data_IF_352575019736
#
_entry.id   IF_352575019736
#
_cell.length_a   1.000
_cell.length_b   1.000
_cell.length_c   1.000
_cell.angle_alpha   90.00
_cell.angle_beta   90.00
_cell.angle_gamma   90.00
#
_symmetry.space_group_name_H-M   'P 1'
#
loop_
_entity.id
_entity.type
_entity.pdbx_description
1 polymer ?
#
# COMPACT_ATOMS: atom_id res chain seq x y z
N UNK A 1 -6.63 15.43 10.85
CA UNK A 1 -7.83 15.47 9.59
C UNK A 1 -6.95 15.29 8.63
N UNK A 2 -6.38 16.92 8.36
CA UNK A 2 -5.92 17.18 7.17
C UNK A 2 -4.31 16.19 6.33
N UNK A 3 -3.68 15.50 7.49
CA UNK A 3 -2.50 14.60 7.56
C UNK A 3 -2.55 13.32 6.95
N UNK A 4 -3.97 13.03 7.73
CA UNK A 4 -4.72 11.82 7.56
C UNK A 4 -5.04 11.24 6.45
N UNK A 5 -6.12 12.92 5.75
CA UNK A 5 -6.53 12.23 4.02
C UNK A 5 -5.45 12.60 3.35
N UNK A 6 -4.12 13.10 3.61
CA UNK A 6 -3.27 13.40 2.89
C UNK A 6 -2.21 11.62 2.73
N UNK A 7 -2.34 11.05 3.51
CA UNK A 7 -1.76 9.64 3.63
C UNK A 7 -2.75 8.81 2.91
N UNK A 8 -3.62 9.18 3.01
CA UNK A 8 -5.37 8.49 2.24
C UNK A 8 -4.64 7.99 0.39
N UNK A 9 -4.88 9.62 0.21
CA UNK A 9 -4.42 10.04 -1.27
C UNK A 9 -3.03 9.80 -1.64
N UNK A 10 -1.74 9.48 -0.99
CA UNK A 10 -0.59 9.29 -1.04
C UNK A 10 -0.71 7.40 -1.56
N UNK A 11 -1.67 6.65 -0.19
CA UNK A 11 -1.52 5.08 -0.67
C UNK A 11 -2.54 4.88 -1.94
N UNK A 12 -3.55 5.48 -2.15
CA UNK A 12 -4.02 4.99 -3.53
C UNK A 12 -3.38 6.33 -5.03
N UNK A 13 -2.70 6.97 -4.93
CA UNK A 13 -1.79 7.26 -5.73
C UNK A 13 -1.60 6.52 -6.96
N UNK A 14 -0.97 5.37 -6.15
CA UNK A 14 -0.48 4.13 -7.57
C UNK A 14 -1.86 3.72 -8.80
N UNK A 15 -3.13 3.38 -8.20
CA UNK A 15 -4.58 3.33 -8.59
C UNK A 15 -4.99 4.76 -9.55
N UNK A 16 -4.57 5.81 -9.48
CA UNK A 16 -4.46 6.56 -10.30
C UNK A 16 -4.22 6.12 -11.97
N UNK A 17 -3.42 5.05 -11.92
CA UNK A 17 -3.22 4.51 -13.68
C UNK A 17 -4.31 4.38 -14.18
N UNK A 18 -5.67 3.83 -13.39
CA UNK A 18 -7.03 3.39 -13.87
C UNK A 18 -7.55 5.03 -14.95
N UNK A 19 -6.43 5.95 -14.82
CA UNK A 19 -7.55 7.05 -15.22
C UNK A 19 -7.75 7.36 -16.74
N UNK A 20 -6.68 6.87 -17.50
CA UNK A 20 -6.27 6.82 -18.77
C UNK A 20 -7.22 5.85 -19.41
N UNK A 21 -7.26 4.41 -18.38
CA UNK A 21 -8.11 3.13 -18.86
C UNK A 21 -10.01 4.03 -18.96
N UNK A 22 -9.97 4.74 -18.14
CA UNK A 22 -11.64 5.27 -18.00
C UNK A 22 -12.57 6.47 -18.62
N UNK A 23 -11.09 6.82 -19.27
CA UNK A 23 -11.34 7.81 -20.23
C UNK A 23 -11.84 7.45 -21.73
N UNK A 24 -10.74 5.95 -22.04
CA UNK A 24 -11.16 5.62 -23.33
C UNK A 24 -12.22 4.28 -23.12
N UNK A 25 -12.55 3.82 -22.10
CA UNK A 25 -14.14 2.64 -21.64
C UNK A 25 -13.43 1.58 -21.60
N UNK A 26 -11.79 1.48 -20.89
CA UNK A 26 -11.16 0.37 -20.49
C UNK A 26 -10.84 0.55 -19.27
N UNK A 27 -11.24 0.62 -18.08
CA UNK A 27 -10.71 0.81 -16.98
C UNK A 27 -9.10 0.13 -16.55
N UNK A 28 -9.69 -1.59 -16.77
CA UNK A 28 -8.45 -2.34 -16.58
C UNK A 28 -7.21 -1.89 -17.18
N UNK A 29 -7.25 -1.20 -18.70
CA UNK A 29 -6.28 -1.27 -19.49
C UNK A 29 -4.84 -1.31 -19.35
N UNK A 30 -5.02 -0.15 -18.27
CA UNK A 30 -3.61 0.30 -17.86
C UNK A 30 -3.29 -0.02 -16.00
N UNK A 31 -4.05 -0.44 -15.92
CA UNK A 31 -3.78 -0.59 -14.32
C UNK A 31 -2.65 -1.67 -13.60
N UNK A 32 -2.44 -1.78 -12.76
CA UNK A 32 -1.33 -3.26 -12.37
C UNK A 32 -0.02 -2.92 -12.99
N UNK A 33 0.33 -1.51 -13.61
CA UNK A 33 1.87 -1.06 -14.37
C UNK A 33 3.27 -1.36 -13.40
N UNK A 34 3.71 -0.80 -13.79
CA UNK A 34 4.91 -0.18 -13.05
C UNK A 34 4.54 0.75 -11.87
N UNK A 35 3.32 1.56 -11.74
CA UNK A 35 2.82 2.38 -10.81
C UNK A 35 2.46 1.47 -9.26
N UNK A 36 2.64 -0.21 -9.60
CA UNK A 36 2.44 -0.99 -8.50
C UNK A 36 3.83 -1.76 -7.95
N UNK A 37 4.79 -0.55 -8.40
CA UNK A 37 6.63 -1.13 -7.93
C UNK A 37 7.12 -0.71 -6.96
N UNK A 38 7.61 -1.35 -6.39
CA UNK A 38 8.88 -0.56 -5.25
C UNK A 38 9.36 0.40 -5.61
N UNK A 39 10.03 -0.12 -6.64
CA UNK A 39 10.72 1.35 -7.55
C UNK A 39 10.22 2.81 -7.60
N UNK A 40 9.31 3.06 -8.43
CA UNK A 40 7.86 3.68 -8.24
C UNK A 40 7.67 4.30 -6.56
N UNK A 41 7.51 3.57 -5.80
CA UNK A 41 7.29 3.60 -3.88
C UNK A 41 8.52 4.29 -4.01
N UNK A 42 9.84 4.28 -4.06
CA UNK A 42 10.85 4.65 -3.47
C UNK A 42 11.05 6.39 -4.63
N UNK A 43 11.31 6.62 -5.74
CA UNK A 43 10.80 7.84 -6.44
C UNK A 43 9.79 8.97 -5.93
N UNK A 44 8.53 8.09 -5.83
CA UNK A 44 7.73 9.17 -5.34
C UNK A 44 7.60 9.57 -3.61
N UNK A 45 8.48 8.86 -2.97
CA UNK A 45 8.76 8.91 -1.24
C UNK A 45 9.79 9.72 -1.48
N UNK A 46 10.83 9.73 -2.38
CA UNK A 46 12.27 10.70 -1.99
C UNK A 46 11.80 11.97 -2.64
N UNK A 47 10.62 12.23 -3.78
CA UNK A 47 10.78 13.78 -4.46
C UNK A 47 9.43 14.41 -4.22
N UNK A 48 8.35 13.63 -2.82
CA UNK A 48 7.29 14.40 -2.33
C UNK A 48 7.84 15.27 -0.69
N UNK A 49 8.80 14.73 -0.02
CA UNK A 49 9.04 15.37 0.78
C UNK A 49 10.26 16.77 0.49
N UNK A 50 10.78 16.81 -0.74
CA UNK A 50 11.00 17.78 -1.06
C UNK A 50 10.20 19.05 -1.41
N UNK A 51 8.66 18.22 -2.38
CA UNK A 51 8.33 19.00 -2.68
C UNK A 51 7.40 19.87 -1.73
N UNK A 52 7.21 19.35 -0.41
CA UNK A 52 6.60 19.49 0.90
C UNK A 52 6.89 20.93 1.70
N UNK A 53 8.80 20.74 0.99
CA UNK A 53 9.77 22.74 1.18
C UNK A 53 9.42 22.53 3.09
N UNK A 54 9.63 21.55 3.67
CA UNK A 54 9.98 21.51 4.66
C UNK A 54 11.13 22.48 4.78
N UNK A 55 11.30 23.13 5.72
CA UNK A 55 12.43 24.71 5.80
C UNK A 55 14.03 23.42 6.59
N UNK A 56 12.83 22.93 7.42
CA UNK A 56 13.73 21.77 8.56
C UNK A 56 14.22 20.47 8.20
N UNK A 57 15.38 20.33 8.04
CA UNK A 57 15.91 18.94 7.29
C UNK A 57 15.78 18.49 8.38
N UNK A 58 15.91 18.12 9.40
CA UNK A 58 15.74 17.04 10.66
C UNK A 58 13.58 16.79 10.65
N UNK A 59 13.61 17.39 10.10
CA UNK A 59 11.88 16.54 9.43
C UNK A 59 12.11 16.01 8.51
N UNK A 60 12.12 16.02 7.77
CA UNK A 60 12.44 15.37 6.60
C UNK A 60 12.82 13.68 6.21
N UNK A 61 13.97 13.43 7.04
CA UNK A 61 13.99 12.02 7.14
C UNK A 61 12.65 11.22 7.67
N UNK A 62 12.50 11.75 8.41
CA UNK A 62 10.71 11.56 9.59
C UNK A 62 9.51 10.95 7.98
N UNK A 63 9.55 11.93 7.40
CA UNK A 63 8.66 12.71 6.03
C UNK A 63 8.40 11.34 5.15
N UNK A 64 9.98 11.33 4.42
CA UNK A 64 10.73 10.45 3.98
C UNK A 64 10.29 8.76 4.31
N UNK A 65 10.45 8.73 5.49
CA UNK A 65 10.03 7.22 6.23
C UNK A 65 8.36 6.83 6.38
N UNK A 66 7.84 7.74 6.42
CA UNK A 66 6.34 8.21 6.55
C UNK A 66 5.70 7.55 5.20
N UNK A 67 6.40 8.28 4.22
CA UNK A 67 5.66 8.23 2.67
C UNK A 67 5.92 7.15 1.89
N UNK A 68 7.64 6.26 2.19
CA UNK A 68 8.20 4.99 1.92
C UNK A 68 7.32 4.04 2.10
N UNK A 69 6.76 3.92 3.80
CA UNK A 69 6.30 3.45 4.10
C UNK A 69 4.88 2.72 3.73
N UNK A 70 4.55 4.60 3.25
CA UNK A 70 2.76 4.52 2.84
C UNK A 70 2.64 3.78 1.18
N UNK A 71 3.98 4.58 0.40
CA UNK A 71 3.68 4.32 -1.23
C UNK A 71 4.23 2.77 -0.94
N UNK A 72 5.18 2.05 -0.53
CA UNK A 72 5.41 0.50 0.09
C UNK A 72 4.30 -0.28 -0.17
N UNK A 73 3.48 -0.12 0.96
CA UNK A 73 2.73 -1.18 1.50
C UNK A 73 1.41 -1.25 0.25
N UNK A 74 1.70 -0.61 -0.52
CA UNK A 74 0.70 -0.47 -1.97
C UNK A 74 1.09 -2.08 -2.49
N UNK A 75 2.26 -2.10 -3.10
CA UNK A 75 2.44 -2.99 -3.97
C UNK A 75 3.00 -4.61 -3.14
N UNK A 76 3.64 -3.89 -2.02
CA UNK A 76 3.50 -5.14 -0.55
C UNK A 76 1.80 -6.18 -0.46
N UNK A 77 0.82 -5.53 -0.41
CA UNK A 77 -0.39 -5.50 -0.15
C UNK A 77 -0.87 -6.64 -1.58
N UNK A 78 -0.66 -5.64 -2.62
CA UNK A 78 -1.20 -6.09 -3.90
C UNK A 78 -0.09 -7.93 -4.14
N UNK A 79 1.08 -7.94 -3.91
CA UNK A 79 1.75 -9.20 -3.78
C UNK A 79 1.30 -10.32 -3.01
N UNK A 80 0.51 -9.57 -2.03
CA UNK A 80 -0.24 -10.39 -1.25
C UNK A 80 -1.32 -11.09 -1.51
N UNK A 81 -2.05 -10.04 -1.87
CA UNK A 81 -3.31 -10.30 -2.73
C UNK A 81 -3.40 -11.65 -4.35
N UNK A 82 -4.43 -11.67 -4.31
CA UNK A 82 -5.36 -13.18 -5.61
C UNK A 82 -4.94 -11.36 -6.48
N UNK A 83 -3.99 -12.26 -7.91
CA UNK A 83 -4.33 -11.42 -8.52
C UNK A 83 -5.04 -12.26 -10.11
N UNK A 84 -6.40 -11.84 -10.16
CA UNK A 84 -7.21 -12.10 -11.59
C UNK A 84 -6.99 -11.94 -12.88
N UNK A 85 -6.19 -10.89 -12.51
CA UNK A 85 -5.59 -9.45 -14.28
C UNK A 85 -4.97 -10.36 -15.01
N UNK A 86 -4.41 -10.69 -16.31
CA UNK A 86 -2.91 -10.48 -16.78
C UNK A 86 -2.44 -9.38 -17.09
N UNK A 87 -1.23 -8.84 -17.14
CA UNK A 87 -0.33 -10.51 -16.70
C UNK A 87 -0.10 -10.91 -14.89
N UNK A 88 -0.37 -12.28 -14.76
CA UNK A 88 -0.46 -12.51 -13.46
C UNK A 88 0.68 -11.60 -12.24
N UNK A 89 0.54 -10.70 -11.39
CA UNK A 89 1.22 -10.36 -10.27
C UNK A 89 1.36 -9.21 -10.71
N UNK A 90 2.59 -8.24 -10.13
CA UNK A 90 3.18 -7.37 -9.86
C UNK A 90 4.59 -6.96 -10.31
N UNK A 91 5.14 -5.79 -10.99
CA UNK A 91 5.95 -5.48 -11.10
C UNK A 91 7.10 -4.99 -10.37
N UNK A 92 7.11 -5.78 -8.95
CA UNK A 92 7.88 -5.57 -7.59
C UNK A 92 8.71 -4.97 -7.64
N UNK A 93 9.31 -5.92 -8.74
CA UNK A 93 11.09 -4.80 -8.19
C UNK A 93 11.68 -4.08 -9.85
N UNK A 94 10.73 -3.47 -10.35
CA UNK A 94 10.98 -2.80 -11.72
C UNK A 94 11.58 -1.20 -10.47
N UNK A 95 12.70 -0.90 -11.31
CA UNK A 95 12.86 -0.65 -12.23
C UNK A 95 14.30 -2.06 -12.69
N UNK A 96 14.92 -2.43 -11.82
CA UNK A 96 15.99 -3.51 -11.79
C UNK A 96 15.45 -5.07 -12.60
N UNK A 97 14.12 -5.61 -12.61
CA UNK A 97 13.59 -6.84 -13.16
C UNK A 97 12.27 -5.97 -13.56
N UNK A 98 12.01 -6.92 -15.20
CA UNK A 98 10.53 -6.31 -15.73
C UNK A 98 9.76 -7.46 -15.24
N UNK A 99 9.86 -8.53 -14.74
CA UNK A 99 9.43 -9.57 -14.52
C UNK A 99 7.99 -9.33 -13.17
N UNK A 100 7.24 -10.15 -13.47
CA UNK A 100 5.79 -10.54 -12.49
C UNK A 100 6.32 -11.28 -11.48
N UNK A 101 6.15 -10.96 -10.32
CA UNK A 101 6.05 -11.34 -8.86
C UNK A 101 4.69 -11.77 -8.09
N UNK A 102 4.02 -12.77 -7.64
CA UNK A 102 3.13 -12.87 -7.12
C UNK A 102 3.49 -13.71 -5.40
N UNK A 103 2.97 -13.68 -4.31
CA UNK A 103 3.50 -14.65 -3.45
C UNK A 103 2.90 -16.14 -3.79
N UNK A 104 3.06 -17.15 -3.28
CA UNK A 104 2.30 -18.37 -3.08
C UNK A 104 2.08 -18.42 -2.13
N UNK A 105 1.73 -17.59 -1.03
CA UNK A 105 0.67 -17.12 0.23
C UNK A 105 -0.06 -16.10 0.12
N UNK A 106 -1.19 -16.33 -0.21
CA UNK A 106 -2.03 -15.14 -0.25
C UNK A 106 -2.97 -14.61 0.82
N UNK A 107 -2.44 -13.57 1.20
CA UNK A 107 -3.20 -12.92 2.39
C UNK A 107 -4.40 -12.34 2.22
N UNK A 108 -4.46 -11.53 0.75
CA UNK A 108 -5.78 -10.65 0.45
C UNK A 108 -6.76 -11.32 -0.38
N UNK A 109 -7.78 -10.64 -0.58
CA UNK A 109 -8.30 -11.27 -1.80
C UNK A 109 -8.10 -10.13 -2.96
N UNK A 110 -8.72 -10.54 -4.18
CA UNK A 110 -8.58 -9.61 -4.92
C UNK A 110 -9.51 -8.77 -5.16
N UNK A 111 -9.65 -7.28 -5.65
CA UNK A 111 -10.79 -6.55 -5.91
C UNK A 111 -11.34 -6.65 -7.06
N UNK A 112 -12.48 -7.10 -6.95
CA UNK A 112 -13.53 -7.38 -8.16
C UNK A 112 -14.23 -5.67 -8.81
N UNK A 113 -13.89 -5.34 -10.03
CA UNK A 113 -14.08 -4.27 -10.76
C UNK A 113 -14.82 -4.64 -12.47
N UNK A 114 -15.70 -3.88 -12.65
CA UNK A 114 -16.07 -3.84 -14.01
C UNK A 114 -14.82 -3.36 -15.43
N UNK A 115 -14.80 -4.01 -16.18
CA UNK A 115 -13.89 -3.37 -17.26
C UNK A 115 -14.11 -2.57 -17.95
N UNK A 116 -15.50 -2.51 -17.94
CA UNK A 116 -16.08 -0.72 -18.78
C UNK A 116 -16.37 0.05 -17.76
N UNK A 117 -15.38 1.16 -18.62
CA UNK A 117 -15.81 2.87 -17.28
C UNK A 117 -17.91 3.29 -17.33
N UNK A 118 -18.28 2.24 -17.77
CA UNK A 118 -19.87 2.94 -17.57
C UNK A 118 -20.46 2.36 -15.93
N UNK A 119 -19.66 1.44 -15.95
CA UNK A 119 -20.06 0.95 -14.56
C UNK A 119 -19.23 0.04 -13.57
N UNK A 120 -17.67 0.85 -13.68
CA UNK A 120 -17.06 0.89 -13.18
C UNK A 120 -17.19 0.90 -11.63
N UNK A 121 -17.47 2.54 -11.03
CA UNK A 121 -18.06 2.95 -9.61
C UNK A 121 -18.58 1.84 -8.83
N UNK A 122 -19.61 1.46 -10.14
CA UNK A 122 -20.61 0.67 -9.03
C UNK A 122 -19.94 -0.95 -8.88
N UNK A 123 -19.32 -1.14 -9.84
CA UNK A 123 -19.37 -2.57 -9.58
C UNK A 123 -17.99 -2.75 -8.34
N UNK A 124 -17.20 -1.77 -7.89
CA UNK A 124 -16.81 -1.52 -6.53
C UNK A 124 -17.69 -1.73 -5.55
N UNK A 125 -18.67 -1.67 -5.34
CA UNK A 125 -19.53 -1.83 -4.63
C UNK A 125 -20.81 -3.18 -4.33
N UNK A 126 -19.96 -4.44 -4.46
CA UNK A 126 -20.19 -5.69 -4.53
C UNK A 126 -19.51 -6.24 -2.90
N UNK A 127 -20.57 -7.52 -3.09
CA UNK A 127 -20.72 -8.13 -1.55
C UNK A 127 -19.19 -8.65 -1.38
N UNK A 128 -18.62 -9.04 -2.46
CA UNK A 128 -17.02 -9.65 -2.77
C UNK A 128 -16.32 -8.64 -2.25
N UNK A 129 -16.14 -7.40 -2.50
CA UNK A 129 -15.09 -6.29 -2.37
C UNK A 129 -15.40 -6.19 -0.62
N UNK A 130 -16.35 -5.75 -0.59
CA UNK A 130 -17.24 -5.84 1.06
C UNK A 130 -16.28 -6.82 1.92
N UNK A 131 -16.36 -8.39 1.90
CA UNK A 131 -15.88 -9.02 2.39
C UNK A 131 -14.61 -8.95 2.38
N UNK A 132 -13.59 -8.61 1.34
CA UNK A 132 -12.36 -8.46 0.84
C UNK A 132 -11.70 -6.92 1.99
N UNK A 133 -12.79 -5.92 1.75
CA UNK A 133 -12.61 -5.16 3.37
C UNK A 133 -12.12 -5.57 4.55
N UNK A 134 -13.41 -6.44 4.39
CA UNK A 134 -13.25 -6.64 5.70
C UNK A 134 -12.19 -7.80 6.06
N UNK A 135 -11.71 -8.80 5.38
CA UNK A 135 -10.68 -9.18 5.72
C UNK A 135 -9.38 -8.54 5.83
N UNK A 136 -8.95 -7.57 4.97
CA UNK A 136 -8.22 -6.82 4.97
C UNK A 136 -7.77 -5.91 6.30
N UNK A 137 -9.31 -5.25 7.04
CA UNK A 137 -9.42 -5.25 8.17
C UNK A 137 -9.16 -6.29 9.40
N UNK A 138 -9.38 -6.90 9.03
CA UNK A 138 -9.10 -8.53 10.40
C UNK A 138 -7.93 -8.24 10.14
N UNK A 139 -6.97 -8.75 9.31
CA UNK A 139 -5.26 -9.08 8.96
C UNK A 139 -4.58 -7.73 9.64
N UNK A 140 -4.69 -6.58 9.13
CA UNK A 140 -3.84 -5.47 9.42
C UNK A 140 -4.31 -5.18 11.00
N UNK A 141 -5.01 -4.80 11.26
CA UNK A 141 -5.81 -4.81 12.73
C UNK A 141 -4.85 -5.79 13.46
N UNK A 142 -4.86 -7.04 13.53
CA UNK A 142 -4.24 -8.21 13.74
C UNK A 142 -2.83 -8.13 14.30
N UNK A 143 -2.63 -7.57 12.91
CA UNK A 143 -0.78 -7.47 12.77
C UNK A 143 -0.29 -6.24 13.39
N UNK A 144 -1.20 -4.84 13.59
CA UNK A 144 -0.89 -3.60 14.27
C UNK A 144 -0.76 -4.29 15.85
N UNK A 145 -2.24 -5.49 16.18
CA UNK A 145 -2.05 -5.44 17.91
C UNK A 145 -1.21 -6.56 18.09
N UNK A 146 -0.86 -7.33 17.57
CA UNK A 146 0.41 -7.92 17.73
C UNK A 146 2.23 -7.36 17.69
N UNK A 147 2.28 -5.97 16.91
CA UNK A 147 3.21 -5.49 16.98
C UNK A 147 3.34 -4.38 18.04
N UNK A 148 2.09 -4.08 18.68
CA UNK A 148 1.94 -3.41 20.20
C UNK A 148 2.25 -3.78 21.30
N UNK A 149 1.91 -5.58 20.64
CA UNK A 149 2.20 -5.64 22.19
C UNK A 149 3.20 -6.42 22.15
N UNK A 150 3.95 -6.90 21.18
CA UNK A 150 5.20 -7.16 21.33
C UNK A 150 6.37 -6.02 21.63
N UNK A 151 5.92 -4.25 21.23
CA UNK A 151 6.73 -3.38 21.80
C UNK A 151 6.39 -3.09 23.40
N UNK A 152 5.34 -3.33 24.18
CA UNK A 152 4.89 -3.20 25.14
C UNK A 152 5.21 -4.22 26.16
N UNK A 153 5.86 -5.52 25.95
CA UNK A 153 6.37 -6.95 26.05
C UNK A 153 8.14 -6.62 26.04
N UNK A 154 8.54 -5.66 25.09
CA UNK A 154 9.98 -5.13 25.10
C UNK A 154 10.23 -4.31 26.11
N UNK A 155 9.09 -2.91 26.41
CA UNK A 155 9.47 -2.01 27.31
C UNK A 155 9.10 -2.35 28.67
N UNK A 156 8.70 -3.32 28.79
CA UNK A 156 8.38 -3.87 30.09
C UNK A 156 9.64 -4.56 30.57
N UNK A 157 9.98 -5.19 30.00
CA UNK A 157 11.28 -6.31 30.32
C UNK A 157 12.31 -5.32 30.30
N UNK A 158 13.07 -4.44 29.52
CA UNK A 158 13.87 -3.72 29.82
C UNK A 158 13.69 -2.31 31.17
N UNK A 159 12.18 -2.38 31.14
CA UNK A 159 12.33 -1.68 33.02
C UNK A 159 12.74 -2.48 33.90
N UNK A 160 12.40 -3.52 33.39
CA UNK A 160 12.73 -4.75 34.75
C UNK A 160 13.88 -4.64 35.62
N UNK A 161 14.50 -4.98 33.63
CA UNK A 161 15.95 -5.38 34.21
C UNK A 161 16.68 -3.64 34.69
N UNK A 162 16.34 -2.74 34.10
CA UNK A 162 17.18 -1.69 34.95
C UNK A 162 16.70 -1.58 36.28
N UNK A 163 15.64 -1.93 36.94
CA UNK A 163 14.93 -1.98 38.13
C UNK A 163 15.95 -2.80 39.03
N UNK A 164 16.49 -4.28 38.36
CA UNK A 164 17.05 -4.67 39.25
C UNK A 164 18.47 -4.96 39.23
N UNK A 165 18.96 -3.61 38.45
CA UNK A 165 20.60 -3.19 38.49
C UNK A 165 20.62 -1.67 39.25
N UNK A 166 19.74 -0.90 39.70
CA UNK A 166 19.94 0.13 40.33
C UNK A 166 19.20 -0.33 42.34
#
# INVERSE_FOLDING_TARGET
MKAMFFCILCANLPDLDFLPGLIIGQSDRFHGGISHSMGVSFILASIMPLALSTKNAKGLGRIWLLLLGIFISHPILDFLAIDTGYPFGKPLFWPISADYYQSPILLFSDVWRSPSSSDFFISLFSWHNFYAVLREILVMSSLIALLKMALITQRRFKEGLIKDMA
#
